data_IF_843989634715
#
_entry.id   IF_843989634715
#
_cell.length_a   1.000
_cell.length_b   1.000
_cell.length_c   1.000
_cell.angle_alpha   90.00
_cell.angle_beta   90.00
_cell.angle_gamma   90.00
#
_symmetry.space_group_name_H-M   'P 1'
#
loop_
_entity.id
_entity.type
_entity.pdbx_description
1 polymer ?
#
# COMPACT_ATOMS: atom_id res chain seq x y z
N UNK A 1 22.91 17.77 -3.16
CA UNK A 1 23.18 17.07 -2.37
C UNK A 1 22.29 15.87 -3.42
N UNK A 2 22.54 14.12 -2.99
CA UNK A 2 21.73 13.25 -4.14
C UNK A 2 20.13 13.53 -3.64
N UNK A 3 19.50 13.15 -4.79
CA UNK A 3 18.23 12.98 -4.74
C UNK A 3 17.78 11.81 -3.81
N UNK A 4 16.29 12.18 -3.48
CA UNK A 4 15.46 11.01 -2.51
C UNK A 4 15.57 9.59 -3.22
N UNK A 5 15.30 9.32 -4.73
CA UNK A 5 15.40 8.42 -5.52
C UNK A 5 16.52 7.63 -5.14
N UNK A 6 17.64 8.21 -5.51
CA UNK A 6 19.37 7.62 -5.22
C UNK A 6 19.35 7.50 -3.69
N UNK A 7 19.10 8.10 -3.06
CA UNK A 7 19.11 7.52 -1.27
C UNK A 7 18.21 6.21 -1.26
N UNK A 8 17.52 6.22 -1.72
CA UNK A 8 15.85 5.02 -1.12
C UNK A 8 16.59 3.95 -2.11
N UNK A 9 17.16 3.70 -3.00
CA UNK A 9 18.12 2.69 -4.39
C UNK A 9 18.55 2.36 -3.70
N UNK A 10 20.25 3.26 -2.99
CA UNK A 10 21.46 2.96 -2.56
C UNK A 10 21.12 2.11 -0.97
N UNK A 11 19.91 2.21 -0.21
CA UNK A 11 19.76 1.84 1.05
C UNK A 11 18.84 0.22 0.44
N UNK A 12 18.13 0.28 0.02
CA UNK A 12 17.22 -0.77 -0.57
C UNK A 12 18.76 -1.79 -1.54
N UNK A 13 19.79 -1.25 -2.07
CA UNK A 13 21.05 -2.15 -2.56
C UNK A 13 22.01 -2.61 -1.14
N UNK A 14 22.43 -1.76 -0.17
CA UNK A 14 23.49 -2.29 0.69
C UNK A 14 22.47 -3.01 1.56
N UNK A 15 21.08 -2.40 1.70
CA UNK A 15 20.09 -3.99 2.37
C UNK A 15 20.25 -5.26 2.31
N UNK A 16 20.22 -5.20 0.88
CA UNK A 16 19.90 -6.67 -0.17
C UNK A 16 21.00 -7.40 0.40
N UNK A 17 22.21 -6.43 -0.05
CA UNK A 17 24.08 -6.94 0.03
C UNK A 17 24.16 -7.66 1.18
N UNK A 18 23.54 -6.64 1.87
CA UNK A 18 23.85 -7.30 3.78
C UNK A 18 23.26 -8.42 4.19
N UNK A 19 21.81 -8.74 3.30
CA UNK A 19 21.49 -10.25 3.71
C UNK A 19 21.92 -11.36 2.92
N UNK A 20 22.66 -11.07 1.65
CA UNK A 20 22.84 -11.88 0.75
C UNK A 20 24.28 -12.53 1.06
N UNK A 21 25.27 -10.98 2.03
CA UNK A 21 26.61 -11.43 2.02
C UNK A 21 26.67 -12.40 3.71
N UNK A 22 25.47 -12.03 4.13
CA UNK A 22 25.11 -13.12 5.52
C UNK A 22 25.08 -14.44 5.22
N UNK A 23 23.86 -14.87 4.34
CA UNK A 23 23.86 -16.01 3.76
C UNK A 23 24.82 -16.69 2.95
N UNK A 24 25.31 -16.17 2.11
CA UNK A 24 26.49 -16.66 1.44
C UNK A 24 27.70 -17.02 1.81
N UNK A 25 27.83 -16.34 3.07
CA UNK A 25 29.10 -16.38 3.70
C UNK A 25 29.20 -17.47 4.52
N UNK A 26 27.61 -17.80 5.25
CA UNK A 26 27.29 -18.97 6.66
C UNK A 26 27.37 -19.99 5.67
N UNK A 27 27.11 -20.23 4.70
CA UNK A 27 26.88 -21.33 3.77
C UNK A 27 27.96 -22.21 3.18
N UNK A 28 29.01 -21.21 1.97
CA UNK A 28 30.06 -21.68 1.69
C UNK A 28 30.59 -21.96 2.94
N UNK A 29 30.99 -21.22 3.44
CA UNK A 29 32.18 -21.74 4.79
C UNK A 29 32.02 -22.63 5.45
N UNK A 30 30.63 -22.78 6.04
CA UNK A 30 30.06 -24.32 6.68
C UNK A 30 30.41 -25.19 5.99
N UNK A 31 30.41 -25.13 4.54
CA UNK A 31 30.80 -26.49 3.29
C UNK A 31 31.98 -26.77 3.06
N UNK A 32 32.86 -25.32 3.30
CA UNK A 32 34.50 -25.68 3.02
C UNK A 32 34.64 -26.17 4.28
N UNK A 33 34.52 -25.51 5.36
CA UNK A 33 34.82 -26.60 6.83
C UNK A 33 34.51 -27.73 7.29
N UNK A 34 33.62 -28.08 6.43
CA UNK A 34 32.90 -29.66 6.42
C UNK A 34 33.87 -30.67 6.09
N UNK A 35 34.28 -30.10 4.76
CA UNK A 35 34.97 -31.04 3.34
C UNK A 35 36.64 -31.09 4.44
N UNK A 36 37.13 -29.67 5.00
CA UNK A 36 38.60 -29.81 6.08
C UNK A 36 38.51 -31.23 6.87
N UNK A 37 37.41 -30.76 8.11
CA UNK A 37 36.95 -31.51 8.72
C UNK A 37 36.90 -33.32 8.35
N UNK A 38 36.90 -33.70 7.18
CA UNK A 38 36.25 -34.69 7.24
C UNK A 38 38.02 -35.42 6.17
N UNK A 39 38.29 -35.08 6.31
CA UNK A 39 39.88 -34.83 5.52
C UNK A 39 40.96 -35.02 6.60
N UNK A 40 41.17 -34.15 7.59
CA UNK A 40 41.83 -34.03 8.57
C UNK A 40 40.90 -33.90 10.34
N UNK A 41 40.44 -35.24 10.83
CA UNK A 41 40.06 -34.86 12.22
C UNK A 41 40.43 -34.52 13.13
N UNK A 42 42.06 -34.67 13.40
CA UNK A 42 42.44 -34.48 14.87
C UNK A 42 43.46 -33.04 14.69
N UNK A 43 43.57 -32.47 13.19
CA UNK A 43 44.03 -30.88 13.08
C UNK A 43 43.31 -30.47 13.26
N UNK A 44 41.84 -30.67 12.74
CA UNK A 44 40.61 -29.69 12.30
C UNK A 44 40.11 -28.98 13.30
N UNK A 45 40.32 -29.47 15.12
CA UNK A 45 39.39 -29.22 16.12
C UNK A 45 40.14 -27.57 16.71
N UNK A 46 41.75 -27.83 16.62
CA UNK A 46 41.97 -26.65 17.12
C UNK A 46 41.98 -25.60 15.90
N UNK A 47 42.31 -25.53 14.66
CA UNK A 47 42.22 -24.23 13.39
C UNK A 47 40.31 -24.50 13.01
N UNK A 48 39.88 -25.24 13.20
CA UNK A 48 38.04 -24.75 13.35
C UNK A 48 37.40 -24.02 14.19
N UNK A 49 37.96 -23.99 15.16
CA UNK A 49 37.55 -23.13 16.14
C UNK A 49 38.59 -21.69 16.01
N UNK A 50 39.42 -21.53 15.77
CA UNK A 50 39.63 -20.04 15.27
C UNK A 50 39.84 -19.57 13.81
N UNK A 51 39.34 -20.23 12.88
CA UNK A 51 38.65 -19.56 11.76
C UNK A 51 37.61 -19.96 11.83
N UNK A 52 36.67 -20.17 12.44
CA UNK A 52 35.51 -20.15 13.16
C UNK A 52 35.23 -18.31 13.69
N UNK A 53 35.94 -18.27 14.76
CA UNK A 53 36.12 -16.82 15.57
C UNK A 53 36.63 -15.86 14.62
N UNK A 54 37.69 -16.26 13.33
CA UNK A 54 38.13 -15.19 12.52
C UNK A 54 37.02 -14.94 11.42
N UNK A 55 36.22 -15.75 11.09
CA UNK A 55 35.20 -15.33 10.46
C UNK A 55 33.50 -14.68 10.86
N UNK A 56 33.35 -15.40 11.82
CA UNK A 56 32.67 -14.58 12.86
C UNK A 56 32.88 -12.92 12.65
N UNK A 57 34.62 -12.67 13.40
CA UNK A 57 34.46 -11.53 13.86
C UNK A 57 35.01 -10.54 12.50
N UNK A 58 35.01 -11.18 11.06
CA UNK A 58 34.77 -10.45 9.63
C UNK A 58 33.58 -10.29 9.30
N UNK A 59 32.22 -11.21 9.81
CA UNK A 59 31.11 -10.92 9.75
C UNK A 59 30.29 -9.71 10.37
N UNK A 60 30.68 -10.04 11.44
CA UNK A 60 30.68 -8.55 12.31
C UNK A 60 30.96 -7.09 12.01
N UNK A 61 32.32 -7.34 11.72
CA UNK A 61 32.54 -6.00 10.80
C UNK A 61 32.30 -5.49 9.50
N UNK A 62 32.02 -6.25 8.91
CA UNK A 62 31.30 -6.06 7.47
C UNK A 62 29.57 -5.60 8.13
N UNK A 63 29.11 -6.55 8.95
CA UNK A 63 27.85 -6.01 9.26
C UNK A 63 27.50 -4.88 10.08
N UNK A 64 28.74 -4.29 10.85
CA UNK A 64 28.89 -2.83 11.76
C UNK A 64 28.87 -1.58 10.19
N UNK A 65 30.12 -2.17 9.78
CA UNK A 65 30.44 -1.28 8.38
C UNK A 65 28.63 -0.86 7.57
N UNK A 66 28.16 -2.12 7.27
CA UNK A 66 26.82 -1.78 6.70
C UNK A 66 26.00 -1.14 7.27
N UNK A 67 25.80 -1.02 8.55
CA UNK A 67 24.84 -0.33 9.70
C UNK A 67 25.15 0.86 9.93
N UNK A 68 26.23 1.12 9.91
CA UNK A 68 26.78 2.81 9.56
C UNK A 68 27.13 3.35 8.51
N UNK A 69 27.16 2.76 7.41
CA UNK A 69 26.07 3.27 6.09
C UNK A 69 24.96 3.21 6.07
N UNK A 70 24.12 2.71 6.81
CA UNK A 70 22.62 2.61 6.29
C UNK A 70 21.74 3.82 7.13
N UNK A 71 22.74 3.91 8.27
CA UNK A 71 22.62 5.20 9.47
C UNK A 71 23.10 6.45 8.65
N UNK A 72 23.95 6.49 7.83
CA UNK A 72 24.04 7.51 7.01
C UNK A 72 23.43 8.23 6.24
N UNK A 73 22.96 6.82 5.50
CA UNK A 73 22.05 7.29 4.46
C UNK A 73 20.24 7.55 5.32
N UNK A 74 19.95 7.27 6.18
CA UNK A 74 18.67 7.46 6.94
C UNK A 74 18.90 8.68 7.17
N UNK A 75 19.81 9.39 7.76
CA UNK A 75 19.72 10.66 8.39
C UNK A 75 19.74 11.40 7.00
N UNK A 76 20.58 11.31 5.61
CA UNK A 76 20.12 12.20 4.89
C UNK A 76 18.57 12.13 4.51
N UNK A 77 18.61 10.66 4.24
CA UNK A 77 16.82 10.74 3.58
C UNK A 77 15.63 11.73 4.68
N UNK A 78 16.13 11.23 5.85
CA UNK A 78 15.20 12.03 6.80
C UNK A 78 15.39 13.57 7.24
N UNK A 79 16.62 14.21 6.67
CA UNK A 79 16.88 15.58 6.36
C UNK A 79 15.84 16.01 4.70
N UNK A 80 15.87 14.90 4.22
CA UNK A 80 15.08 15.33 2.96
C UNK A 80 13.13 15.75 3.07
N UNK A 81 12.71 14.90 4.28
CA UNK A 81 11.36 14.68 4.56
C UNK A 81 10.65 16.17 4.47
N UNK A 82 11.24 16.75 5.29
CA UNK A 82 9.80 18.00 5.32
C UNK A 82 9.92 18.64 4.27
N UNK A 83 10.70 18.75 3.24
CA UNK A 83 10.96 19.28 2.04
C UNK A 83 10.20 18.31 0.83
N UNK A 84 10.46 17.56 1.13
CA UNK A 84 9.46 16.07 0.28
C UNK A 84 7.68 16.43 0.32
N UNK A 85 7.92 16.90 2.08
CA UNK A 85 6.03 16.64 2.35
C UNK A 85 5.47 18.31 2.19
N UNK A 86 6.25 19.31 2.15
CA UNK A 86 6.11 20.50 1.61
C UNK A 86 5.84 20.61 -0.66
N UNK A 87 6.42 20.10 -1.14
CA UNK A 87 6.21 19.73 -2.09
C UNK A 87 5.30 19.08 -2.49
N UNK A 88 4.96 18.18 -1.95
CA UNK A 88 3.57 17.00 -1.84
C UNK A 88 2.75 17.83 -1.54
N UNK A 89 2.32 18.32 -0.55
CA UNK A 89 0.76 19.29 -0.13
C UNK A 89 1.24 20.49 -1.63
N UNK A 90 2.21 21.45 -1.75
CA UNK A 90 1.81 22.21 -3.05
C UNK A 90 1.56 21.72 -4.29
N UNK A 91 1.98 20.69 -4.72
CA UNK A 91 1.27 19.55 -5.87
C UNK A 91 0.23 19.16 -5.99
N UNK A 92 -0.63 18.37 -4.33
CA UNK A 92 -1.79 17.99 -4.62
C UNK A 92 -2.90 19.23 -4.68
N UNK A 93 -2.36 20.33 -3.81
CA UNK A 93 -3.03 21.70 -4.01
C UNK A 93 -3.25 22.09 -5.39
N UNK A 94 -2.66 21.56 -6.22
CA UNK A 94 -2.45 22.56 -7.58
C UNK A 94 -3.30 21.36 -8.35
N UNK A 95 -3.18 19.58 -8.14
CA UNK A 95 -3.64 19.07 -8.73
C UNK A 95 -5.14 18.68 -8.62
N UNK A 96 -5.58 19.11 -7.47
CA UNK A 96 -6.86 19.40 -6.41
C UNK A 96 -8.30 18.61 -7.40
N UNK A 97 -8.15 19.47 -8.61
CA UNK A 97 -9.19 19.20 -9.62
C UNK A 97 -8.57 18.63 -11.38
N UNK A 98 -7.85 17.39 -10.61
CA UNK A 98 -7.41 16.46 -12.05
C UNK A 98 -8.54 15.34 -12.15
N UNK A 99 -8.58 15.26 -13.29
CA UNK A 99 -9.41 13.94 -13.09
C UNK A 99 -8.17 12.70 -13.15
N UNK A 100 -8.25 12.13 -11.97
CA UNK A 100 -7.26 11.18 -11.73
C UNK A 100 -7.07 9.89 -12.91
N UNK A 101 -8.63 9.21 -13.28
CA UNK A 101 -8.44 8.14 -14.78
C UNK A 101 -7.66 9.00 -15.91
N UNK A 102 -7.84 9.78 -16.28
CA UNK A 102 -7.36 10.46 -17.36
C UNK A 102 -5.39 10.92 -17.11
N UNK A 103 -5.11 11.28 -15.79
CA UNK A 103 -4.01 11.12 -15.53
C UNK A 103 -3.04 9.76 -15.24
N UNK A 104 -3.80 8.64 -14.64
CA UNK A 104 -3.30 7.71 -14.67
C UNK A 104 -2.86 6.97 -15.92
N UNK A 105 -4.23 7.36 -16.59
CA UNK A 105 -4.30 6.99 -18.13
C UNK A 105 -3.06 7.36 -19.16
N UNK A 106 -2.84 8.60 -18.69
CA UNK A 106 -1.19 9.61 -19.34
C UNK A 106 -0.42 8.72 -18.72
N UNK A 107 -0.43 8.37 -17.50
CA UNK A 107 1.31 7.65 -16.82
C UNK A 107 1.26 6.07 -17.14
N UNK A 108 0.01 5.91 -17.99
CA UNK A 108 0.00 4.15 -18.98
C UNK A 108 0.80 4.43 -20.20
N UNK A 109 0.58 5.40 -21.19
CA UNK A 109 0.89 5.79 -22.16
C UNK A 109 1.98 6.00 -22.31
N UNK A 110 2.70 7.40 -21.59
CA UNK A 110 3.98 7.76 -21.40
C UNK A 110 5.07 6.97 -20.96
N UNK A 111 4.54 6.47 -19.62
CA UNK A 111 5.50 6.10 -18.65
C UNK A 111 5.56 4.53 -18.08
N UNK A 112 4.82 3.85 -19.34
CA UNK A 112 4.54 2.49 -19.35
C UNK A 112 3.85 1.72 -18.01
N UNK A 113 3.24 2.53 -17.34
CA UNK A 113 2.76 1.98 -15.87
C UNK A 113 1.56 0.75 -16.22
N UNK A 114 1.56 -0.34 -15.48
CA UNK A 114 0.67 -1.36 -15.67
C UNK A 114 -0.14 -1.84 -14.68
N UNK A 115 -1.43 -1.62 -14.11
CA UNK A 115 -1.70 -1.75 -13.41
C UNK A 115 -2.96 -3.11 -13.29
N UNK A 116 -2.79 -3.89 -14.23
CA UNK A 116 -3.48 -5.53 -14.31
C UNK A 116 -3.39 -5.95 -13.06
N UNK A 117 -1.55 -5.71 -12.07
CA UNK A 117 -1.32 -6.36 -10.82
C UNK A 117 -2.15 -5.85 -9.92
N UNK A 118 -2.24 -4.13 -10.28
CA UNK A 118 -3.39 -3.86 -8.70
C UNK A 118 -5.01 -4.13 -8.91
N UNK A 119 -5.77 -4.50 -10.13
CA UNK A 119 -6.43 -4.93 -10.64
C UNK A 119 -6.61 -6.50 -10.24
N UNK A 120 -6.06 -6.97 -10.58
CA UNK A 120 -6.20 -8.43 -10.18
C UNK A 120 -5.71 -8.94 -8.37
N UNK A 121 -5.68 -7.84 -7.66
CA UNK A 121 -5.51 -7.87 -6.36
C UNK A 121 -6.32 -7.68 -5.98
N UNK A 122 -7.24 -6.17 -6.33
CA UNK A 122 -8.75 -5.77 -6.06
C UNK A 122 -9.59 -6.87 -5.95
N UNK A 123 -9.65 -7.46 -7.24
CA UNK A 123 -10.35 -8.40 -7.90
C UNK A 123 -10.56 -9.22 -6.56
N UNK A 124 -9.27 -10.19 -6.24
CA UNK A 124 -9.06 -11.29 -6.00
C UNK A 124 -9.78 -10.87 -4.07
N UNK A 125 -9.89 -9.85 -3.88
CA UNK A 125 -9.69 -9.29 -2.33
C UNK A 125 -11.41 -9.21 -2.71
N UNK A 126 -12.09 -8.86 -3.67
CA UNK A 126 -12.95 -8.65 -3.62
C UNK A 126 -14.21 -10.04 -4.13
N UNK A 127 -13.92 -10.87 -4.92
CA UNK A 127 -14.24 -12.33 -5.01
C UNK A 127 -14.17 -13.21 -3.85
N UNK A 128 -13.02 -12.85 -2.56
CA UNK A 128 -12.62 -13.23 -1.25
C UNK A 128 -14.20 -13.23 -0.35
N UNK A 129 -14.53 -11.70 -0.32
CA UNK A 129 -15.24 -11.25 0.62
C UNK A 129 -16.79 -11.07 -0.27
N UNK A 130 -17.05 -11.67 -1.15
CA UNK A 130 -18.40 -11.32 -2.24
C UNK A 130 -19.59 -12.15 -1.20
N UNK A 131 -20.19 -11.21 -1.13
CA UNK A 131 -21.66 -11.56 -0.56
C UNK A 131 -22.48 -10.52 -0.45
N UNK A 132 -23.85 -10.62 -1.36
CA UNK A 132 -24.82 -9.47 -1.64
C UNK A 132 -25.44 -9.20 -0.35
N UNK A 133 -24.97 -9.97 1.14
CA UNK A 133 -25.12 -8.85 1.78
C UNK A 133 -24.45 -8.20 2.53
N UNK A 134 -23.12 -7.79 1.83
CA UNK A 134 -22.56 -7.39 2.57
C UNK A 134 -21.96 -6.28 1.70
N UNK A 135 -22.38 -4.52 2.32
CA UNK A 135 -22.54 -2.99 2.03
C UNK A 135 -20.42 -3.08 1.64
N UNK A 136 -20.31 -2.55 0.66
CA UNK A 136 -19.31 -1.51 -0.06
C UNK A 136 -19.19 -0.60 -0.45
N UNK A 137 -17.95 0.05 0.39
CA UNK A 137 -18.00 1.48 -0.15
C UNK A 137 -16.52 1.36 -1.25
N UNK A 138 -17.35 2.37 -2.29
CA UNK A 138 -15.63 2.35 -3.43
C UNK A 138 -15.25 4.28 -3.08
N UNK A 139 -14.49 4.49 -3.01
CA UNK A 139 -13.74 5.83 -2.59
C UNK A 139 -13.25 6.34 -3.28
N UNK A 140 -13.58 7.48 -4.18
CA UNK A 140 -12.70 8.06 -5.29
C UNK A 140 -12.00 7.50 -6.31
N UNK A 141 -12.75 6.36 -6.54
CA UNK A 141 -11.91 5.55 -7.91
C UNK A 141 -12.18 6.47 -9.70
N UNK A 142 -11.55 5.74 -10.10
CA UNK A 142 -11.38 6.16 -11.27
C UNK A 142 -12.54 4.42 -11.86
N UNK A 143 -12.97 5.00 -13.34
CA UNK A 143 -13.93 4.11 -13.73
C UNK A 143 -13.59 2.85 -13.95
N UNK A 144 -12.90 2.51 -14.20
CA UNK A 144 -12.01 1.07 -14.48
C UNK A 144 -12.49 -0.24 -13.40
N UNK A 145 -12.65 -0.46 -12.14
CA UNK A 145 -12.92 -1.39 -11.69
C UNK A 145 -14.75 -1.79 -11.97
N UNK A 146 -14.49 -2.81 -13.15
CA UNK A 146 -15.38 -2.67 -14.11
C UNK A 146 -16.44 -3.30 -13.04
N UNK A 147 -17.47 -2.52 -13.00
CA UNK A 147 -18.88 -2.54 -12.60
C UNK A 147 -19.27 -4.19 -12.23
N UNK A 148 -18.88 -5.23 -12.95
CA UNK A 148 -19.08 -6.34 -12.69
C UNK A 148 -18.44 -7.31 -11.39
N UNK A 149 -17.31 -6.56 -10.95
CA UNK A 149 -17.22 -7.16 -9.42
C UNK A 149 -17.94 -6.06 -8.13
N UNK A 150 -18.48 -5.50 -8.78
CA UNK A 150 -19.23 -4.31 -7.46
C UNK A 150 -20.74 -5.24 -7.66
N UNK A 151 -20.95 -5.94 -8.55
CA UNK A 151 -22.55 -6.70 -8.48
C UNK A 151 -22.39 -7.82 -7.93
N UNK A 152 -21.81 -7.96 -6.90
CA UNK A 152 -21.75 -9.19 -5.84
C UNK A 152 -22.59 -9.00 -4.35
N UNK A 153 -22.20 -7.39 -4.46
CA UNK A 153 -22.39 -6.73 -3.27
C UNK A 153 -23.87 -5.91 -3.79
N UNK A 154 -24.41 -5.52 -2.30
CA UNK A 154 -25.59 -4.90 -2.29
C UNK A 154 -25.75 -4.61 -0.28
N UNK A 155 -25.86 -2.97 -0.27
CA UNK A 155 -25.66 -2.10 -0.76
C UNK A 155 -24.40 -1.38 -1.54
N UNK A 156 -24.03 -1.43 -3.09
CA UNK A 156 -22.95 -0.56 -3.51
C UNK A 156 -23.02 0.80 -2.74
N UNK A 157 -22.01 1.75 -2.35
CA UNK A 157 -21.72 3.00 -2.17
C UNK A 157 -20.64 3.43 -2.56
N UNK A 158 -20.65 4.96 -3.42
CA UNK A 158 -19.82 5.65 -4.43
C UNK A 158 -19.89 6.70 -3.92
N UNK A 159 -18.42 7.01 -3.64
CA UNK A 159 -18.51 8.25 -3.29
C UNK A 159 -17.18 9.06 -4.10
N UNK A 160 -17.49 10.35 -4.82
CA UNK A 160 -16.45 10.67 -5.98
C UNK A 160 -16.71 12.26 -5.24
N UNK A 161 -15.54 13.48 -6.55
CA UNK A 161 -15.64 14.43 -6.80
C UNK A 161 -15.97 14.66 -8.04
N UNK A 162 -16.80 13.82 -8.89
CA UNK A 162 -16.81 13.46 -10.15
C UNK A 162 -18.49 13.26 -10.23
N UNK A 163 -19.68 14.06 -10.82
CA UNK A 163 -21.24 13.57 -10.61
C UNK A 163 -20.72 12.31 -11.89
N UNK A 164 -20.43 10.98 -11.43
CA UNK A 164 -20.51 9.97 -12.25
C UNK A 164 -22.28 9.26 -12.22
N UNK A 165 -23.60 10.10 -12.23
CA UNK A 165 -24.25 9.79 -12.08
C UNK A 165 -24.71 9.27 -13.91
N UNK A 166 -24.32 10.08 -14.63
CA UNK A 166 -24.43 10.28 -15.94
C UNK A 166 -23.96 9.09 -16.79
N UNK A 167 -22.09 8.03 -16.15
CA UNK A 167 -21.24 7.34 -16.59
C UNK A 167 -21.98 5.72 -16.11
N UNK A 168 -22.45 5.48 -14.66
CA UNK A 168 -22.85 4.92 -14.49
C UNK A 168 -24.47 4.31 -14.89
N UNK A 169 -25.05 5.67 -15.29
CA UNK A 169 -26.69 5.21 -15.25
C UNK A 169 -26.62 5.06 -16.82
N UNK A 170 -25.92 5.45 -17.59
CA UNK A 170 -25.60 5.15 -19.36
C UNK A 170 -25.56 3.99 -19.71
N UNK A 171 -24.34 3.26 -18.86
CA UNK A 171 -23.37 1.83 -18.91
C UNK A 171 -24.41 0.55 -18.15
N UNK A 172 -25.00 0.91 -17.23
CA UNK A 172 -25.72 -0.16 -16.28
C UNK A 172 -26.85 -0.82 -16.45
N UNK A 173 -27.34 -1.47 -16.40
CA UNK A 173 -28.45 -1.71 -15.96
C UNK A 173 -29.75 -1.41 -15.37
N UNK A 174 -30.73 -1.14 -15.59
CA UNK A 174 -31.32 -0.24 -14.17
C UNK A 174 -31.55 -1.27 -12.94
N UNK A 175 -31.59 -2.52 -13.07
CA UNK A 175 -31.64 -3.71 -12.07
C UNK A 175 -30.49 -3.42 -11.13
N UNK A 176 -29.45 -2.97 -11.70
CA UNK A 176 -28.04 -3.09 -11.27
C UNK A 176 -27.95 -1.25 -10.29
N UNK A 177 -28.34 -0.07 -11.43
CA UNK A 177 -28.53 1.21 -10.38
C UNK A 177 -29.21 1.43 -9.10
N UNK A 178 -29.86 0.02 -9.18
CA UNK A 178 -30.95 0.15 -7.97
C UNK A 178 -30.09 -0.14 -6.63
N UNK A 179 -29.02 -1.07 -6.61
CA UNK A 179 -27.67 -1.34 -5.47
C UNK A 179 -26.61 -0.33 -5.10
N UNK A 180 -27.09 0.83 -6.32
CA UNK A 180 -25.67 1.67 -6.33
C UNK A 180 -26.53 2.79 -5.39
N UNK A 181 -25.85 3.57 -4.25
CA UNK A 181 -26.21 4.72 -3.69
C UNK A 181 -24.73 6.28 -3.75
N UNK A 182 -24.63 6.44 -4.68
CA UNK A 182 -24.04 8.07 -4.77
C UNK A 182 -24.22 8.84 -4.11
N UNK A 183 -22.76 9.57 -3.62
CA UNK A 183 -22.50 10.44 -2.48
C UNK A 183 -21.29 11.25 -2.93
N UNK A 184 -21.55 12.74 -3.05
CA UNK A 184 -20.64 13.89 -3.31
C UNK A 184 -19.91 13.62 -1.92
N UNK A 185 -18.78 14.69 -2.35
CA UNK A 185 -17.94 14.81 -0.87
C UNK A 185 -18.41 15.79 0.30
N UNK A 186 -19.40 16.37 -0.41
CA UNK A 186 -20.24 16.94 0.38
C UNK A 186 -21.19 16.56 1.43
N UNK A 187 -21.77 15.38 1.23
CA UNK A 187 -22.81 14.62 1.84
C UNK A 187 -21.93 13.68 2.63
N UNK A 188 -20.48 13.66 2.64
CA UNK A 188 -19.72 12.60 3.39
C UNK A 188 -20.62 12.18 4.97
N UNK A 189 -20.77 13.21 5.63
CA UNK A 189 -21.32 13.02 7.21
C UNK A 189 -22.58 12.13 7.39
N UNK A 190 -23.61 11.78 5.44
CA UNK A 190 -24.26 10.68 6.25
C UNK A 190 -24.04 9.53 5.42
N UNK A 191 -22.97 9.33 5.15
CA UNK A 191 -22.15 7.56 4.98
C UNK A 191 -22.01 6.71 6.53
N UNK A 192 -22.80 5.18 6.67
CA UNK A 192 -23.00 4.90 7.82
C UNK A 192 -22.14 4.32 8.04
N UNK A 193 -21.92 4.61 9.56
CA UNK A 193 -20.68 3.96 11.02
C UNK A 193 -20.85 2.51 10.98
N UNK A 194 -19.90 1.86 11.20
CA UNK A 194 -19.75 0.51 11.59
C UNK A 194 -20.63 -0.51 10.40
N UNK A 195 -20.53 0.50 9.28
CA UNK A 195 -21.73 -0.48 8.05
C UNK A 195 -20.80 -1.38 6.83
N UNK A 196 -20.18 -1.05 6.27
CA UNK A 196 -19.09 -1.26 5.03
C UNK A 196 -18.43 -2.74 5.58
N UNK A 197 -18.59 -3.44 5.04
CA UNK A 197 -17.97 -4.90 4.80
C UNK A 197 -16.10 -4.82 4.03
N UNK A 198 -16.02 -3.82 2.92
CA UNK A 198 -14.93 -3.45 2.35
C UNK A 198 -15.47 -2.04 2.08
N UNK A 199 -13.98 -1.25 2.13
CA UNK A 199 -14.29 -0.13 1.20
C UNK A 199 -12.70 -0.36 0.56
N UNK A 200 -12.97 0.68 -0.79
CA UNK A 200 -11.55 0.09 -1.67
C UNK A 200 -11.64 1.65 -2.08
N UNK A 201 -10.59 2.27 -2.49
CA UNK A 201 -10.10 3.38 -3.41
C UNK A 201 -8.76 3.08 -4.05
N UNK A 202 -9.10 3.04 -5.44
CA UNK A 202 -7.86 2.67 -6.25
C UNK A 202 -7.20 4.46 -7.04
N UNK A 203 -5.71 4.57 -6.94
CA UNK A 203 -5.18 5.43 -7.58
C UNK A 203 -5.59 7.14 -6.75
N UNK A 204 -6.67 7.03 -6.08
CA UNK A 204 -6.51 8.36 -5.47
C UNK A 204 -5.76 8.41 -4.34
N UNK A 205 -5.02 7.38 -3.20
CA UNK A 205 -4.36 8.24 -2.14
C UNK A 205 -2.78 8.11 -2.98
N UNK A 206 -2.75 7.70 -4.22
CA UNK A 206 -1.05 8.23 -4.84
C UNK A 206 -1.02 9.64 -4.94
N UNK A 207 -1.97 10.48 -5.04
CA UNK A 207 -2.21 12.08 -5.15
C UNK A 207 -2.56 12.78 -4.15
N UNK A 208 -2.69 12.04 -2.98
CA UNK A 208 -3.10 12.85 -1.85
C UNK A 208 -2.38 13.04 -1.05
N UNK A 209 -1.72 14.20 -0.52
CA UNK A 209 -0.71 14.43 0.90
C UNK A 209 -1.08 14.05 1.89
N UNK A 210 -0.15 13.59 2.28
CA UNK A 210 -0.22 12.98 3.78
C UNK A 210 -1.66 13.18 4.79
N UNK A 211 -1.37 14.97 4.85
CA UNK A 211 -2.40 15.47 5.43
C UNK A 211 -4.04 14.91 5.27
N UNK A 212 -4.56 14.92 3.81
CA UNK A 212 -5.36 14.49 3.45
C UNK A 212 -5.59 13.09 3.53
N UNK A 213 -4.37 12.20 3.21
CA UNK A 213 -4.44 11.31 3.46
C UNK A 213 -4.78 10.30 4.85
N UNK A 214 -4.27 10.47 6.00
CA UNK A 214 -4.54 10.77 7.39
C UNK A 214 -6.11 10.78 7.74
N UNK A 215 -6.02 11.70 7.39
CA UNK A 215 -7.86 11.66 7.66
C UNK A 215 -9.18 11.32 6.62
N UNK A 216 -8.54 11.09 5.56
CA UNK A 216 -9.34 10.19 5.13
C UNK A 216 -9.75 8.83 5.47
N UNK A 217 -8.59 8.27 5.96
CA UNK A 217 -8.04 6.98 6.12
C UNK A 217 -9.03 6.63 7.81
N UNK A 218 -8.70 8.21 8.46
CA UNK A 218 -9.70 8.08 9.72
C UNK A 218 -10.98 8.11 9.66
N UNK A 219 -11.34 8.62 8.49
CA UNK A 219 -13.11 8.29 8.44
C UNK A 219 -13.62 7.20 8.17
N UNK A 220 -12.89 6.57 6.50
CA UNK A 220 -12.80 5.61 6.24
C UNK A 220 -13.02 4.21 7.23
N UNK A 221 -12.10 4.02 8.33
CA UNK A 221 -12.04 3.24 8.99
C UNK A 221 -13.24 3.42 10.07
N UNK A 222 -14.34 4.55 10.51
CA UNK A 222 -15.41 4.58 10.93
C UNK A 222 -16.20 3.40 10.17
N UNK A 223 -16.31 3.97 8.84
CA UNK A 223 -17.47 3.08 8.20
C UNK A 223 -17.39 1.75 8.38
N UNK A 224 -16.29 1.22 8.32
CA UNK A 224 -15.80 -0.28 8.70
C UNK A 224 -16.25 -1.23 9.89
N UNK A 225 -17.20 -1.95 9.53
CA UNK A 225 -17.73 -2.38 10.67
C UNK A 225 -16.43 -3.93 11.15
N UNK A 226 -16.55 -4.42 12.71
CA UNK A 226 -15.74 -5.47 12.54
C UNK A 226 -16.04 -6.44 11.68
N UNK A 227 -14.24 -6.83 11.27
CA UNK A 227 -14.03 -7.88 10.48
C UNK A 227 -13.87 -7.23 9.12
N UNK A 228 -14.32 -5.95 8.65
CA UNK A 228 -14.74 -5.22 7.34
C UNK A 228 -13.00 -4.97 7.12
N UNK A 229 -12.89 -4.65 5.96
CA UNK A 229 -11.46 -4.53 5.28
C UNK A 229 -11.36 -3.15 4.10
N UNK A 230 -10.35 -2.36 4.48
CA UNK A 230 -10.01 -1.02 3.80
C UNK A 230 -9.10 -1.67 2.94
N UNK A 231 -9.20 -1.42 1.26
CA UNK A 231 -8.26 -1.33 0.51
C UNK A 231 -7.35 -0.14 -0.19
N UNK A 232 -6.44 0.34 -0.59
CA UNK A 232 -6.54 1.29 -1.38
C UNK A 232 -4.84 0.90 -1.57
N UNK A 233 -4.44 1.53 -2.90
CA UNK A 233 -2.65 1.80 -3.02
C UNK A 233 -2.47 3.26 -2.71
N UNK A 234 -1.48 3.19 -3.05
CA UNK A 234 -0.63 4.90 -2.50
C UNK A 234 1.31 4.46 -3.23
N UNK A 235 1.80 6.06 -3.01
CA UNK A 235 2.69 6.07 -3.76
C UNK A 235 4.14 6.48 -2.20
N UNK A 236 4.63 5.15 -1.90
CA UNK A 236 5.50 4.67 -0.81
C UNK A 236 6.90 5.15 -1.36
N UNK A 237 7.57 6.11 -0.83
CA UNK A 237 8.55 7.17 -1.15
C UNK A 237 9.63 6.38 -0.73
N UNK A 238 9.11 5.28 0.29
CA UNK A 238 10.79 4.45 0.91
C UNK A 238 10.86 3.60 -0.21
N UNK A 239 10.18 3.59 -1.13
CA UNK A 239 10.44 2.63 -2.35
C UNK A 239 11.31 3.37 -3.57
N UNK A 240 12.29 2.93 -4.29
CA UNK A 240 12.73 3.60 -5.09
C UNK A 240 12.42 4.22 -6.53
N UNK A 241 11.20 3.04 -6.85
CA UNK A 241 10.33 3.76 -7.91
C UNK A 241 9.07 4.56 -7.61
N UNK A 242 8.64 4.93 -6.45
CA UNK A 242 7.85 5.41 -5.92
C UNK A 242 8.42 6.70 -5.87
N UNK A 243 9.49 6.57 -5.02
CA UNK A 243 10.49 8.28 -4.69
C UNK A 243 10.82 8.60 -6.07
N UNK A 244 11.40 7.91 -7.32
CA UNK A 244 10.77 8.35 -8.83
C UNK A 244 9.76 9.51 -9.20
N UNK A 245 8.80 8.90 -9.00
CA UNK A 245 7.64 9.26 -9.38
C UNK A 245 7.27 10.30 -8.75
N UNK A 246 7.48 10.58 -7.52
CA UNK A 246 7.30 11.95 -6.85
C UNK A 246 8.16 12.93 -7.34
N UNK A 247 9.73 12.75 -7.14
CA UNK A 247 10.62 13.22 -8.05
C UNK A 247 10.28 14.04 -9.14
N UNK A 248 9.62 13.07 -10.37
CA UNK A 248 9.40 13.63 -11.40
C UNK A 248 7.95 14.32 -11.51
N UNK A 249 7.72 14.84 -10.29
CA UNK A 249 6.53 15.53 -10.22
C UNK A 249 5.32 14.98 -10.52
N UNK A 250 4.59 13.82 -10.49
CA UNK A 250 4.04 12.31 -11.23
C UNK A 250 3.07 12.51 -9.95
N UNK A 251 3.41 11.95 -8.53
CA UNK A 251 2.73 11.53 -7.39
C UNK A 251 3.37 12.30 -6.41
N UNK A 252 2.53 12.00 -5.15
CA UNK A 252 2.60 12.74 -4.02
C UNK A 252 3.82 11.87 -3.21
N UNK A 253 4.72 12.93 -2.27
CA UNK A 253 5.33 11.64 -1.03
C UNK A 253 4.28 11.42 -0.25
N UNK A 254 4.63 10.14 0.08
CA UNK A 254 4.34 9.34 1.35
C UNK A 254 5.36 7.97 1.82
N UNK A 255 4.74 8.31 3.37
CA UNK A 255 5.97 7.27 4.15
C UNK A 255 5.42 6.24 4.42
N UNK A 256 5.93 4.74 3.82
CA UNK A 256 4.76 3.76 3.42
C UNK A 256 4.74 3.29 5.31
N UNK A 257 6.12 3.21 6.12
CA UNK A 257 5.90 3.21 7.72
C UNK A 257 4.96 3.92 8.48
N UNK A 258 4.85 5.52 8.26
CA UNK A 258 3.61 6.10 8.53
C UNK A 258 2.37 6.20 8.41
N UNK A 259 2.00 5.54 7.19
CA UNK A 259 0.54 5.14 6.55
C UNK A 259 0.49 3.88 7.05
N UNK A 260 1.25 2.56 7.62
CA UNK A 260 0.63 1.21 8.31
C UNK A 260 0.50 1.58 9.67
N UNK A 261 1.83 2.58 10.06
CA UNK A 261 1.44 3.06 12.00
C UNK A 261 0.40 3.68 11.95
N UNK A 262 -0.13 4.65 11.08
CA UNK A 262 -1.47 5.31 11.17
C UNK A 262 -2.61 4.31 11.56
N UNK A 263 -2.59 3.15 10.13
CA UNK A 263 -3.53 2.30 10.19
C UNK A 263 -3.56 1.37 10.99
N UNK A 264 -2.57 1.38 12.05
CA UNK A 264 -2.67 0.32 13.55
C UNK A 264 -3.07 1.50 14.50
N UNK A 265 -2.49 2.95 14.81
CA UNK A 265 -3.31 3.84 15.55
C UNK A 265 -4.86 4.37 15.54
N UNK A 266 -5.41 3.69 14.34
CA UNK A 266 -6.72 3.80 13.97
C UNK A 266 -7.78 2.07 13.84
N UNK A 267 -6.65 1.46 14.94
CA UNK A 267 -6.88 0.23 15.22
C UNK A 267 -7.32 -1.10 13.85
N UNK A 268 -6.88 -0.89 13.04
CA UNK A 268 -6.77 -1.77 11.49
C UNK A 268 -5.38 -2.51 11.56
N UNK A 269 -5.65 -3.40 11.30
CA UNK A 269 -4.71 -5.16 11.07
C UNK A 269 -4.18 -4.97 9.71
N UNK A 270 -2.96 -4.50 9.36
CA UNK A 270 -2.67 -5.01 7.90
C UNK A 270 -2.27 -6.76 7.73
N UNK A 271 -3.14 -6.36 6.55
CA UNK A 271 -3.20 -7.91 6.47
C UNK A 271 -2.45 -8.28 4.70
N UNK A 272 -2.55 -7.62 4.38
CA UNK A 272 -1.80 -7.12 3.09
C UNK A 272 -1.00 -6.41 2.74
N UNK A 273 0.19 -5.93 2.16
CA UNK A 273 1.41 -5.21 2.01
C UNK A 273 2.36 -5.14 0.73
N UNK A 274 2.27 -5.04 -0.34
CA UNK A 274 2.54 -5.64 -1.33
C UNK A 274 3.01 -4.48 -2.60
N UNK A 275 4.18 -4.18 -2.56
CA UNK A 275 5.12 -2.89 -4.02
C UNK A 275 4.37 -3.97 -5.29
N UNK A 276 3.86 -3.03 -6.11
CA UNK A 276 3.33 -3.30 -7.30
C UNK A 276 4.45 -2.63 -8.02
N UNK A 277 5.52 -2.96 -8.88
CA UNK A 277 6.32 -2.52 -9.53
C UNK A 277 6.20 -1.98 -10.65
N UNK A 278 5.04 -2.76 -12.08
CA UNK A 278 4.03 -2.26 -12.71
C UNK A 278 3.65 -0.84 -12.79
N UNK A 279 3.27 -0.21 -11.74
CA UNK A 279 2.39 0.64 -11.66
C UNK A 279 3.12 1.31 -10.54
N UNK A 280 4.47 1.32 -10.20
CA UNK A 280 5.17 1.91 -9.00
C UNK A 280 4.33 2.60 -7.33
N UNK A 281 3.84 1.50 -7.58
CA UNK A 281 2.81 1.96 -6.20
C UNK A 281 3.02 0.91 -5.26
N UNK A 282 2.71 0.83 -3.85
CA UNK A 282 2.11 0.30 -2.69
C UNK A 282 0.86 -0.51 -2.69
N UNK A 283 0.35 -1.32 -2.69
CA UNK A 283 -1.82 -1.50 -2.50
C UNK A 283 -1.19 -2.19 -0.85
N UNK A 284 -2.29 -1.93 -0.31
CA UNK A 284 -2.77 -2.09 1.31
C UNK A 284 -4.13 -2.49 1.17
N UNK A 285 -3.67 -3.83 2.15
CA UNK A 285 -4.97 -4.38 2.83
C UNK A 285 -5.19 -4.34 4.33
N UNK A 286 -6.13 -3.57 4.81
CA UNK A 286 -5.85 -3.84 6.32
C UNK A 286 -7.26 -3.92 6.70
N UNK A 287 -7.68 -4.94 7.92
CA UNK A 287 -8.97 -5.41 8.72
C UNK A 287 -9.01 -4.56 10.40
N UNK A 288 -10.10 -4.29 10.02
CA UNK A 288 -11.20 -4.01 11.38
C UNK A 288 -10.94 -5.55 12.16
N UNK A 289 -10.56 -5.63 13.38
CA UNK A 289 -10.70 -6.95 14.36
C UNK A 289 -11.96 -7.29 14.76
N UNK A 290 -12.09 -8.39 14.35
CA UNK A 290 -13.61 -8.76 14.52
C UNK A 290 -14.21 -10.02 13.90
N UNK A 291 -15.09 -10.55 13.77
CA UNK A 291 -15.78 -11.51 12.66
C UNK A 291 -16.76 -10.68 12.00
N UNK A 292 -16.81 -10.71 10.45
CA UNK A 292 -17.64 -10.42 9.60
C UNK A 292 -19.13 -11.07 10.00
N UNK A 293 -19.90 -10.06 10.47
CA UNK A 293 -21.35 -10.65 10.55
C UNK A 293 -22.07 -10.36 9.20
N UNK A 294 -22.68 -11.07 8.81
CA UNK A 294 -23.91 -11.01 8.15
C UNK A 294 -24.69 -9.77 8.89
N UNK A 295 -25.50 -8.83 7.55
CA UNK A 295 -26.30 -7.62 8.34
C UNK A 295 -27.62 -7.85 7.71
N UNK A 296 -28.67 -8.15 8.73
CA UNK A 296 -29.91 -8.34 7.59
C UNK A 296 -30.25 -7.60 7.18
N UNK A 297 -31.13 -7.39 5.94
CA UNK A 297 -31.41 -6.49 5.08
C UNK A 297 -31.92 -5.74 5.57
N UNK A 298 -32.98 -5.84 6.51
CA UNK A 298 -33.85 -4.88 7.68
C UNK A 298 -32.70 -3.63 8.15
N UNK A 299 -31.78 -3.70 8.63
CA UNK A 299 -30.57 -3.53 9.27
C UNK A 299 -30.29 -2.23 8.73
N UNK A 300 -29.60 -3.22 7.19
CA UNK A 300 -29.00 -2.54 6.45
C UNK A 300 -29.83 -1.15 5.71
N UNK A 301 -30.94 -1.63 5.73
CA UNK A 301 -32.08 -0.50 4.76
C UNK A 301 -32.88 0.71 5.56
N UNK A 302 -32.63 0.31 7.50
CA UNK A 302 -32.35 1.12 8.07
C UNK A 302 -31.74 2.36 8.50
N UNK A 303 -30.00 2.22 7.66
CA UNK A 303 -29.29 2.71 7.79
C UNK A 303 -29.45 3.77 6.14
N UNK A 304 -30.49 3.69 5.43
CA UNK A 304 -30.57 4.51 3.81
C UNK A 304 -31.51 4.99 4.36
N UNK A 305 -32.82 5.05 5.48
CA UNK A 305 -33.74 6.23 5.36
C UNK A 305 -33.34 6.99 6.34
N UNK A 306 -33.46 8.57 5.79
CA UNK A 306 -32.92 9.43 6.91
C UNK A 306 -34.75 9.77 7.52
N UNK A 307 -34.56 9.51 8.68
CA UNK A 307 -35.88 10.11 9.42
C UNK A 307 -35.82 11.38 9.65
#
# INVERSE_FOLDING_TARGET
MPSLSVLVTAKELITKIKIDVAHKTSISILDQIKEVVSVFPDIARDHDRSLRQLIDQKARSLAMLYDEHLNKIDREINALIPTCRNQSDEWAKKHRSYNIEEYEGFLARFYGHDESELDDKLVNLLQYNKSWQHPILIWQMSNNLGTDFALGYNPIYIVDRFSYDTYYIDKLPHRQLRKIRFYDLDHLMHLPVNCMAMVISKNYFTHCSDHFLYRELAFLSKSLRPGGTLAFNFNDCERSGCAQMFENGLRTFQEGTQVKKHLRDLGLEVIDDHYIDSSKTVFIAARKPGELQSIKLSEALGFIIPK
#
